data_IF_903961272782
#
_entry.id   IF_903961272782
#
_cell.length_a   1.000
_cell.length_b   1.000
_cell.length_c   1.000
_cell.angle_alpha   90.00
_cell.angle_beta   90.00
_cell.angle_gamma   90.00
#
_symmetry.space_group_name_H-M   'P 1'
#
loop_
_entity.id
_entity.type
_entity.pdbx_description
1 polymer ?
#
# COMPACT_ATOMS: atom_id res chain seq x y z
N UNK A 1 52.78 17.34 14.06
CA UNK A 1 52.00 18.24 14.28
C UNK A 1 51.82 19.58 13.25
N UNK A 2 51.09 19.47 12.85
CA UNK A 2 49.72 20.75 13.06
C UNK A 2 48.29 20.40 12.84
N UNK A 3 47.80 21.27 13.72
CA UNK A 3 46.73 21.43 14.50
C UNK A 3 44.98 20.98 13.58
N UNK A 4 44.27 19.99 14.51
CA UNK A 4 42.85 19.56 13.84
C UNK A 4 42.31 20.89 13.93
N UNK A 5 41.38 20.85 13.00
CA UNK A 5 39.97 21.79 12.60
C UNK A 5 38.93 21.08 13.12
N UNK A 6 38.40 21.16 14.24
CA UNK A 6 36.95 20.97 14.65
C UNK A 6 36.19 20.76 13.73
N UNK A 7 35.14 20.02 13.92
CA UNK A 7 33.94 20.11 13.00
C UNK A 7 32.56 21.08 13.37
N UNK A 8 32.15 21.82 12.61
CA UNK A 8 31.03 22.63 13.56
C UNK A 8 29.56 21.52 13.43
N UNK A 9 29.51 22.50 14.74
CA UNK A 9 27.61 21.62 14.88
C UNK A 9 26.63 22.55 14.50
N UNK A 10 26.11 23.02 13.70
CA UNK A 10 24.77 23.42 13.77
C UNK A 10 24.07 22.84 12.47
N UNK A 11 23.59 22.02 12.50
CA UNK A 11 22.45 21.28 11.16
C UNK A 11 21.16 22.74 11.16
N UNK A 12 20.75 23.04 10.04
CA UNK A 12 19.24 23.67 9.40
C UNK A 12 18.07 23.39 10.22
N UNK A 13 17.82 23.39 11.50
CA UNK A 13 16.77 22.85 11.95
C UNK A 13 16.77 24.16 13.52
N UNK A 14 16.03 25.08 13.30
CA UNK A 14 15.89 26.22 14.35
C UNK A 14 14.83 27.32 13.56
N UNK A 15 13.86 27.23 13.79
CA UNK A 15 12.89 28.30 13.95
C UNK A 15 11.32 28.28 14.63
N UNK A 16 11.54 28.43 16.24
CA UNK A 16 10.54 28.49 16.71
C UNK A 16 10.41 29.72 16.84
N UNK A 17 9.84 30.78 16.96
CA UNK A 17 9.35 32.42 17.27
C UNK A 17 9.26 32.47 18.71
N UNK A 18 9.97 33.55 19.50
CA UNK A 18 9.75 33.75 20.84
C UNK A 18 8.66 34.10 21.05
N UNK A 19 8.18 34.09 22.31
CA UNK A 19 7.08 34.43 22.79
C UNK A 19 7.03 36.37 22.85
N UNK A 20 6.15 37.59 22.81
CA UNK A 20 5.65 38.07 23.41
C UNK A 20 6.35 39.50 22.72
N UNK A 21 6.07 40.50 22.48
CA UNK A 21 5.91 41.97 22.93
C UNK A 21 4.69 42.91 21.74
N UNK A 22 3.83 43.55 22.22
CA UNK A 22 2.88 44.31 21.73
C UNK A 22 3.14 45.48 20.56
N UNK A 23 3.11 45.84 19.29
CA UNK A 23 3.61 46.86 18.84
C UNK A 23 2.46 46.97 17.71
N UNK A 24 1.67 47.29 17.23
CA UNK A 24 0.74 48.04 16.06
C UNK A 24 1.32 48.90 15.46
N UNK A 25 2.48 48.35 14.28
CA UNK A 25 2.73 49.88 13.23
C UNK A 25 2.23 48.98 11.60
N UNK A 26 1.29 49.27 11.28
CA UNK A 26 0.85 49.09 9.96
C UNK A 26 2.13 50.16 8.91
N UNK A 27 3.24 49.50 8.63
CA UNK A 27 4.12 50.13 7.78
C UNK A 27 3.09 50.23 6.32
N UNK A 28 2.97 51.74 5.98
CA UNK A 28 2.18 52.08 4.76
C UNK A 28 3.38 51.78 3.53
N UNK A 29 3.29 51.02 2.71
CA UNK A 29 4.55 50.79 1.46
C UNK A 29 4.17 51.62 0.52
N UNK A 30 5.13 52.67 0.30
CA UNK A 30 5.29 53.61 -0.93
C UNK A 30 5.83 52.62 -1.81
N UNK A 31 5.77 52.74 -3.20
CA UNK A 31 6.10 52.65 -4.50
C UNK A 31 7.50 52.77 -4.82
N UNK A 32 8.46 52.87 -4.50
CA UNK A 32 9.93 53.03 -5.02
C UNK A 32 9.63 52.31 -6.60
N UNK A 33 9.66 52.91 -7.69
CA UNK A 33 10.05 52.96 -8.48
C UNK A 33 11.16 52.28 -9.43
N UNK A 34 11.37 51.23 -9.52
CA UNK A 34 12.64 50.52 -9.32
C UNK A 34 12.92 49.62 -10.89
N UNK A 35 13.42 50.24 -12.04
CA UNK A 35 13.57 50.05 -13.26
C UNK A 35 13.90 48.28 -13.60
N UNK A 36 12.95 48.45 -15.00
CA UNK A 36 12.61 47.07 -15.30
C UNK A 36 13.71 46.24 -15.48
N UNK A 37 14.22 45.34 -14.64
CA UNK A 37 14.19 44.28 -15.36
C UNK A 37 13.42 43.09 -15.03
N UNK A 38 12.00 43.65 -15.48
CA UNK A 38 10.64 42.44 -15.72
C UNK A 38 11.29 41.79 -17.15
N UNK A 39 12.00 40.84 -17.18
CA UNK A 39 12.26 39.73 -17.91
C UNK A 39 10.72 38.76 -18.05
N UNK A 40 10.38 38.56 -19.21
CA UNK A 40 8.74 37.98 -19.10
C UNK A 40 9.36 36.83 -18.25
N UNK A 41 8.19 36.39 -17.53
CA UNK A 41 8.11 35.65 -17.01
C UNK A 41 7.44 34.46 -17.59
N UNK A 42 8.78 33.50 -17.71
CA UNK A 42 8.60 32.40 -18.21
C UNK A 42 7.17 31.69 -17.88
N UNK A 43 6.68 30.96 -19.39
CA UNK A 43 5.70 30.38 -19.11
C UNK A 43 5.25 29.31 -18.65
N UNK A 44 4.40 28.88 -18.15
CA UNK A 44 3.80 27.27 -17.43
C UNK A 44 4.38 26.48 -18.30
N UNK A 45 4.34 26.47 -19.18
CA UNK A 45 4.86 25.73 -20.40
C UNK A 45 6.34 25.35 -20.27
N UNK A 46 6.55 26.31 -20.51
CA UNK A 46 8.33 26.35 -20.84
C UNK A 46 8.95 25.64 -19.54
N UNK A 47 8.31 25.91 -18.38
CA UNK A 47 8.94 25.25 -17.21
C UNK A 47 8.83 23.92 -16.98
N UNK A 48 7.34 23.57 -17.73
CA UNK A 48 6.93 21.85 -17.24
C UNK A 48 7.83 21.42 -18.28
N UNK A 49 7.98 21.71 -19.74
CA UNK A 49 9.16 21.31 -20.70
C UNK A 49 10.53 21.04 -20.11
N UNK A 50 11.11 22.05 -19.05
CA UNK A 50 12.54 21.92 -18.42
C UNK A 50 12.76 20.97 -17.38
N UNK A 51 11.10 21.12 -16.31
CA UNK A 51 11.00 19.56 -15.40
C UNK A 51 10.97 18.78 -16.10
N UNK A 52 10.49 18.41 -17.20
CA UNK A 52 10.03 17.11 -18.11
C UNK A 52 11.39 16.78 -18.91
N UNK A 53 12.27 17.54 -18.40
CA UNK A 53 13.79 17.89 -19.24
C UNK A 53 14.91 16.28 -18.79
N UNK A 54 15.06 15.79 -20.16
CA UNK A 54 15.83 14.40 -19.66
C UNK A 54 17.30 14.58 -18.98
N UNK A 55 17.92 15.30 -18.14
CA UNK A 55 19.12 15.83 -17.05
C UNK A 55 19.09 15.74 -16.03
N UNK A 56 17.09 16.02 -15.65
CA UNK A 56 16.54 16.58 -14.08
C UNK A 56 16.16 14.95 -13.54
N UNK A 57 16.76 14.62 -12.28
CA UNK A 57 16.16 13.84 -11.55
C UNK A 57 15.50 13.84 -10.32
N UNK A 58 14.69 13.02 -10.01
CA UNK A 58 13.57 12.89 -8.84
C UNK A 58 13.89 14.09 -7.65
N UNK A 59 15.41 13.98 -7.66
CA UNK A 59 15.66 14.43 -6.73
C UNK A 59 15.99 16.87 -6.84
N UNK A 60 15.77 16.70 -7.82
CA UNK A 60 15.76 18.04 -8.67
C UNK A 60 14.33 18.61 -9.01
N UNK A 61 13.25 17.49 -9.11
CA UNK A 61 12.06 18.59 -8.95
C UNK A 61 11.73 18.37 -7.69
N UNK A 62 12.21 17.91 -6.98
CA UNK A 62 11.87 18.02 -5.30
C UNK A 62 12.07 19.25 -5.04
N UNK A 63 13.36 19.30 -5.32
CA UNK A 63 14.52 21.30 -4.98
C UNK A 63 13.38 22.08 -5.51
N UNK A 64 13.11 21.92 -6.43
CA UNK A 64 12.43 23.15 -7.70
C UNK A 64 10.93 23.11 -7.25
N UNK A 65 10.44 21.98 -6.10
CA UNK A 65 9.12 22.48 -5.84
C UNK A 65 8.84 22.96 -4.39
N UNK A 66 10.68 22.74 -3.47
CA UNK A 66 11.07 23.68 -2.83
C UNK A 66 11.39 24.98 -2.73
N UNK A 67 11.22 25.58 -3.58
CA UNK A 67 11.91 26.67 -3.83
C UNK A 67 10.62 27.92 -4.21
N UNK A 68 9.54 27.55 -4.94
CA UNK A 68 8.04 28.25 -4.63
C UNK A 68 6.83 27.83 -4.78
N UNK A 69 5.90 28.51 -4.24
CA UNK A 69 4.74 27.15 -4.25
C UNK A 69 4.37 27.41 -6.29
N UNK A 70 4.49 28.63 -7.17
CA UNK A 70 4.30 27.79 -8.52
C UNK A 70 4.98 26.94 -8.59
N UNK A 71 6.63 26.58 -8.89
CA UNK A 71 7.18 25.46 -9.04
C UNK A 71 6.53 24.10 -8.17
N UNK A 72 6.20 24.45 -7.58
CA UNK A 72 5.20 23.28 -6.77
C UNK A 72 4.17 22.99 -7.23
N UNK A 73 2.85 23.53 -7.95
CA UNK A 73 1.71 23.53 -7.89
C UNK A 73 1.98 22.94 -9.12
N UNK A 74 3.16 23.21 -10.46
CA UNK A 74 3.48 22.60 -11.71
C UNK A 74 3.64 20.91 -11.65
N UNK A 75 5.36 20.97 -10.59
CA UNK A 75 5.56 19.93 -10.51
C UNK A 75 4.19 18.21 -10.07
N UNK A 76 3.84 19.22 -9.30
CA UNK A 76 2.69 18.21 -8.49
C UNK A 76 2.03 17.81 -9.35
N UNK A 77 1.21 19.11 -9.86
CA UNK A 77 -0.15 19.00 -11.05
C UNK A 77 0.24 18.27 -12.26
N UNK A 78 1.23 18.52 -12.78
CA UNK A 78 1.62 17.69 -14.07
C UNK A 78 2.50 16.81 -13.76
N UNK A 79 2.73 16.11 -12.38
CA UNK A 79 3.60 14.98 -12.23
C UNK A 79 3.44 13.33 -13.06
N UNK A 80 2.24 13.69 -14.14
CA UNK A 80 2.26 12.14 -14.62
C UNK A 80 2.67 12.68 -16.31
N UNK A 81 2.49 14.32 -16.40
CA UNK A 81 3.23 14.56 -18.10
C UNK A 81 4.71 14.67 -17.76
N UNK A 82 5.13 15.09 -16.46
CA UNK A 82 6.34 14.92 -16.37
C UNK A 82 7.17 13.54 -16.05
N UNK A 83 6.81 12.70 -15.52
CA UNK A 83 7.04 11.48 -15.45
C UNK A 83 7.23 10.76 -17.06
N UNK A 84 6.18 10.85 -17.50
CA UNK A 84 6.40 9.90 -19.24
C UNK A 84 6.93 10.49 -20.03
N UNK A 85 7.09 12.01 -19.88
CA UNK A 85 8.66 12.53 -20.62
C UNK A 85 9.90 12.04 -19.93
N UNK A 86 10.12 12.00 -18.74
CA UNK A 86 11.61 10.89 -18.10
C UNK A 86 10.69 9.67 -18.59
N UNK A 87 12.38 9.14 -19.48
CA UNK A 87 12.59 7.67 -19.64
C UNK A 87 11.54 6.69 -19.00
N UNK A 88 10.94 5.54 -19.55
CA UNK A 88 10.15 4.13 -19.20
C UNK A 88 10.89 3.54 -18.14
N UNK A 89 12.38 4.02 -18.17
CA UNK A 89 13.12 3.18 -17.27
C UNK A 89 12.74 3.57 -15.75
N UNK A 90 12.34 4.73 -15.48
CA UNK A 90 12.05 5.13 -14.62
C UNK A 90 10.80 4.89 -13.55
N UNK A 91 10.28 4.14 -13.78
CA UNK A 91 9.07 3.31 -13.17
C UNK A 91 9.99 1.94 -12.33
N UNK A 92 11.43 2.46 -12.13
CA UNK A 92 11.68 1.78 -11.09
C UNK A 92 12.50 2.52 -9.96
N UNK A 93 12.21 3.77 -9.66
CA UNK A 93 12.31 4.84 -8.50
C UNK A 93 11.43 4.64 -7.72
N UNK A 94 10.63 3.29 -7.67
CA UNK A 94 9.52 3.15 -6.30
C UNK A 94 10.35 3.34 -5.36
N UNK A 95 9.75 3.86 -3.85
CA UNK A 95 9.69 3.22 -2.80
C UNK A 95 8.88 2.21 -2.27
N UNK A 96 9.55 0.93 -2.31
CA UNK A 96 9.19 -0.34 -2.23
C UNK A 96 9.38 -0.83 -0.94
N UNK A 97 8.53 -1.85 -0.68
CA UNK A 97 8.41 -2.70 0.69
C UNK A 97 7.45 -3.16 0.96
N UNK A 98 7.44 -3.37 2.59
CA UNK A 98 6.55 -3.91 3.13
C UNK A 98 6.26 -3.21 4.62
N UNK A 99 4.75 -3.10 5.10
CA UNK A 99 4.59 -2.86 6.27
C UNK A 99 3.91 -4.33 7.24
N UNK A 100 5.12 -4.14 8.47
CA UNK A 100 4.64 -5.79 8.99
C UNK A 100 4.02 -5.17 10.50
N UNK A 101 3.86 -6.38 11.24
CA UNK A 101 3.44 -6.03 12.79
C UNK A 101 3.59 -7.60 13.06
N UNK A 102 4.02 -7.42 14.30
CA UNK A 102 4.26 -9.38 14.92
C UNK A 102 3.45 -9.23 15.95
N UNK A 103 2.59 -10.06 16.18
CA UNK A 103 1.23 -10.77 17.56
C UNK A 103 2.48 -9.67 19.26
N UNK A 104 3.52 -10.11 19.24
CA UNK A 104 4.00 -9.37 20.51
C UNK A 104 3.92 -8.04 20.22
N UNK A 105 4.35 -7.27 19.30
CA UNK A 105 3.88 -6.01 18.77
C UNK A 105 2.17 -5.57 18.86
N UNK A 106 1.69 -6.54 18.67
CA UNK A 106 0.02 -6.16 18.48
C UNK A 106 -0.25 -6.42 20.40
N UNK A 107 0.03 -7.20 21.15
CA UNK A 107 0.01 -7.32 22.50
C UNK A 107 0.58 -6.43 23.19
N UNK A 108 1.73 -5.74 22.88
CA UNK A 108 2.48 -4.71 23.37
C UNK A 108 1.43 -3.24 22.81
N UNK A 109 0.91 -2.96 22.11
CA UNK A 109 0.49 -1.78 20.71
C UNK A 109 1.34 -1.13 20.30
N UNK A 110 2.68 -2.01 19.26
CA UNK A 110 3.31 -1.18 18.92
C UNK A 110 2.82 -0.64 17.62
N UNK A 111 3.14 0.02 16.92
CA UNK A 111 2.59 0.24 15.17
C UNK A 111 3.17 -0.61 14.96
N UNK A 112 2.92 -0.31 13.12
CA UNK A 112 3.27 -1.15 12.15
C UNK A 112 4.66 -0.58 12.11
N UNK A 113 6.06 -0.82 11.46
CA UNK A 113 6.88 -0.87 11.41
C UNK A 113 7.17 -1.09 9.37
N UNK A 114 7.88 -0.07 8.79
CA UNK A 114 8.28 -0.56 7.60
C UNK A 114 9.62 -1.34 7.07
N UNK A 115 9.47 -1.85 6.19
CA UNK A 115 10.87 -2.59 5.62
C UNK A 115 11.21 -2.44 3.92
N UNK A 116 12.15 -1.90 4.04
CA UNK A 116 12.14 -1.15 2.70
C UNK A 116 12.62 -2.33 1.85
N UNK A 117 12.55 -2.23 0.19
CA UNK A 117 13.27 -2.77 -0.71
C UNK A 117 14.27 -2.34 -1.30
N UNK A 118 15.79 -2.95 -1.03
CA UNK A 118 16.73 -2.16 -1.55
C UNK A 118 17.15 -1.91 -3.49
N UNK A 119 15.90 -1.40 -4.30
CA UNK A 119 15.66 -1.16 -5.37
C UNK A 119 16.15 0.14 -5.66
N UNK A 120 16.06 1.31 -4.86
CA UNK A 120 15.63 2.58 -5.01
C UNK A 120 17.06 3.61 -4.89
N UNK A 121 16.96 4.14 -6.13
CA UNK A 121 18.12 5.17 -5.79
C UNK A 121 17.88 6.43 -5.43
N UNK A 122 16.84 6.36 -4.45
CA UNK A 122 16.58 7.44 -3.28
C UNK A 122 17.49 7.36 -2.52
N UNK A 123 18.30 7.95 -3.00
CA UNK A 123 19.60 8.94 -2.07
C UNK A 123 19.16 9.01 -0.61
N UNK A 124 17.93 8.77 -0.14
CA UNK A 124 17.32 9.67 1.19
C UNK A 124 16.60 7.63 1.92
N UNK A 125 17.37 6.73 2.25
CA UNK A 125 17.18 5.23 2.31
C UNK A 125 16.34 5.60 3.99
N UNK A 126 17.56 6.02 4.93
CA UNK A 126 17.02 6.75 6.20
C UNK A 126 16.29 7.34 6.43
N UNK A 127 15.64 8.13 5.47
CA UNK A 127 14.90 9.36 5.81
C UNK A 127 13.28 8.69 5.36
N UNK A 128 12.99 7.43 4.63
CA UNK A 128 11.23 7.10 4.61
C UNK A 128 11.16 6.21 5.81
N UNK A 129 12.07 5.67 6.05
CA UNK A 129 12.08 4.58 7.47
C UNK A 129 11.82 5.35 8.76
N UNK A 130 12.97 6.69 8.79
CA UNK A 130 12.57 7.42 9.40
C UNK A 130 11.24 8.22 9.57
N UNK A 131 11.50 8.63 8.76
CA UNK A 131 9.55 9.42 8.83
C UNK A 131 8.04 8.64 8.80
N UNK A 132 8.58 7.10 8.48
CA UNK A 132 7.29 6.19 8.73
C UNK A 132 7.08 6.15 10.19
N UNK A 133 8.63 6.04 10.82
CA UNK A 133 8.73 5.42 11.96
C UNK A 133 8.03 6.68 13.18
N UNK A 134 8.70 7.96 12.98
CA UNK A 134 8.25 9.22 13.49
C UNK A 134 6.71 9.74 13.43
N UNK A 135 5.64 8.85 12.23
CA UNK A 135 4.40 9.40 11.73
C UNK A 135 4.12 8.39 12.65
N UNK A 136 4.50 6.82 12.56
CA UNK A 136 3.17 6.74 13.56
C UNK A 136 3.97 6.00 15.06
N UNK A 137 4.70 6.58 14.96
CA UNK A 137 5.11 6.71 16.82
C UNK A 137 4.37 7.83 18.19
N UNK A 138 3.21 8.45 16.92
CA UNK A 138 2.45 9.07 17.86
C UNK A 138 1.30 8.07 18.65
N UNK A 139 0.91 8.92 20.03
CA UNK A 139 -0.24 7.56 20.71
C UNK A 139 -0.95 7.02 19.74
N UNK A 140 -1.94 8.28 19.10
CA UNK A 140 -3.23 7.69 18.60
C UNK A 140 -2.84 6.57 17.31
N UNK A 141 -1.54 6.16 16.61
CA UNK A 141 -1.43 4.62 15.83
C UNK A 141 -1.05 3.88 17.38
N UNK A 142 -1.06 3.92 18.39
CA UNK A 142 -0.89 2.51 19.61
C UNK A 142 -2.23 1.34 18.92
N UNK A 143 -1.67 0.75 19.34
CA UNK A 143 -2.70 -0.63 18.86
C UNK A 143 -3.42 -0.49 17.14
N UNK A 144 -3.13 0.09 16.68
CA UNK A 144 -3.87 0.10 15.16
C UNK A 144 -3.63 -0.92 14.58
N UNK A 145 -4.53 -1.08 13.84
CA UNK A 145 -4.78 -2.47 12.42
C UNK A 145 -4.30 -1.83 11.12
N UNK A 146 -3.73 -2.42 10.51
CA UNK A 146 -3.31 -2.23 9.00
C UNK A 146 -4.54 -2.75 8.16
N UNK A 147 -5.14 -1.84 7.20
CA UNK A 147 -6.28 -2.59 6.55
C UNK A 147 -5.93 -2.32 5.14
N UNK A 148 -5.57 -1.47 4.72
CA UNK A 148 -5.25 -1.10 3.30
C UNK A 148 -4.22 -0.25 3.10
N UNK A 149 -3.14 -0.68 1.79
CA UNK A 149 -2.10 0.27 1.76
C UNK A 149 -1.98 0.38 0.10
N UNK A 150 -2.03 1.53 -0.77
CA UNK A 150 -2.20 1.83 -2.28
C UNK A 150 -1.32 3.22 -2.42
N UNK A 151 -0.73 3.13 -3.30
CA UNK A 151 0.44 4.96 -4.00
C UNK A 151 0.81 5.35 -2.91
N UNK A 152 1.53 4.42 -2.28
CA UNK A 152 2.06 5.74 -0.96
C UNK A 152 1.54 5.94 -0.03
N UNK A 153 0.23 5.41 0.10
CA UNK A 153 -0.85 5.52 1.33
C UNK A 153 -1.30 4.59 2.20
N UNK A 154 -1.60 4.08 3.11
CA UNK A 154 -1.47 3.30 4.17
C UNK A 154 -3.56 3.72 4.53
N UNK A 155 -4.36 2.99 5.16
CA UNK A 155 -5.14 3.21 5.73
C UNK A 155 -5.25 2.21 6.99
N UNK A 156 -5.18 3.01 8.43
CA UNK A 156 -4.52 2.45 9.68
C UNK A 156 -6.34 2.71 10.24
N UNK A 157 -7.05 1.59 11.16
CA UNK A 157 -7.84 1.22 12.11
C UNK A 157 -7.40 1.58 13.21
N UNK A 158 -8.12 2.51 14.37
CA UNK A 158 -7.58 2.90 15.42
C UNK A 158 -8.47 2.30 16.23
N UNK A 159 -7.69 1.53 17.00
CA UNK A 159 -8.52 0.69 17.88
C UNK A 159 -7.86 1.37 19.31
N UNK A 160 -9.03 1.75 20.06
CA UNK A 160 -8.77 2.05 21.09
C UNK A 160 -8.96 0.41 22.35
N UNK A 161 -8.25 0.75 23.31
CA UNK A 161 -8.34 -0.43 24.08
C UNK A 161 -9.67 -0.64 24.96
N UNK A 162 -10.43 -1.30 25.26
CA UNK A 162 -11.58 -1.67 25.54
C UNK A 162 -12.22 -0.92 26.30
N UNK A 163 -13.09 0.45 26.19
CA UNK A 163 -13.91 0.98 26.84
C UNK A 163 -15.25 0.29 26.62
N UNK A 164 -16.43 -0.21 27.54
CA UNK A 164 -17.69 -0.66 27.25
C UNK A 164 -18.69 -0.07 26.62
N UNK A 165 -18.19 0.48 25.98
CA UNK A 165 -19.27 1.01 25.06
C UNK A 165 -19.17 0.75 23.34
N UNK A 166 -20.06 1.10 22.61
CA UNK A 166 -20.46 0.08 21.13
C UNK A 166 -18.94 0.75 20.62
N UNK A 167 -18.07 0.51 20.09
CA UNK A 167 -17.02 0.91 19.68
C UNK A 167 -16.94 1.78 18.11
N UNK A 168 -16.85 2.84 18.13
CA UNK A 168 -17.28 3.01 16.79
C UNK A 168 -15.58 3.18 15.84
N UNK A 169 -15.98 2.51 14.21
CA UNK A 169 -14.83 2.61 13.62
C UNK A 169 -13.92 4.01 13.05
N UNK A 170 -12.62 4.14 13.54
CA UNK A 170 -12.06 5.26 13.56
C UNK A 170 -10.76 4.48 12.29
N UNK A 171 -11.10 5.75 11.25
CA UNK A 171 -9.72 4.99 10.10
C UNK A 171 -8.41 6.42 10.11
N UNK A 172 -7.77 6.11 9.63
CA UNK A 172 -6.77 7.27 9.29
C UNK A 172 -6.15 6.52 8.00
N UNK A 173 -5.99 7.75 7.34
CA UNK A 173 -5.27 7.37 6.05
C UNK A 173 -4.11 8.05 6.08
N UNK A 174 -2.48 7.44 5.65
CA UNK A 174 -1.62 7.77 6.11
C UNK A 174 -0.72 7.67 5.12
N UNK A 175 0.43 9.27 4.50
CA UNK A 175 1.08 8.76 3.80
C UNK A 175 2.97 9.04 4.57
N UNK A 176 3.29 7.91 4.25
CA UNK A 176 4.64 8.43 5.85
C UNK A 176 5.77 8.35 5.14
N UNK A 177 6.12 8.63 3.48
CA UNK A 177 6.83 9.25 2.96
C UNK A 177 6.65 10.92 3.54
N UNK A 178 5.38 11.74 2.86
CA UNK A 178 5.16 12.84 3.55
C UNK A 178 5.17 13.48 4.92
N UNK A 179 4.78 12.21 5.76
CA UNK A 179 4.37 12.84 7.04
C UNK A 179 2.58 13.06 7.02
N UNK A 180 2.41 13.27 6.15
CA UNK A 180 0.59 13.31 5.93
C UNK A 180 -0.63 12.40 6.90
N UNK A 181 -1.29 12.77 7.50
CA UNK A 181 -2.18 12.25 8.66
C UNK A 181 -3.19 12.71 8.26
N UNK A 182 -4.37 12.03 7.59
CA UNK A 182 -6.21 12.31 7.74
C UNK A 182 -6.57 11.59 8.53
N UNK A 183 -7.37 11.60 9.54
CA UNK A 183 -8.38 11.49 10.61
C UNK A 183 -9.51 11.24 10.24
N UNK A 184 -10.10 10.12 9.59
CA UNK A 184 -11.38 9.87 8.57
C UNK A 184 -12.76 10.37 10.20
N UNK A 185 -14.00 10.57 9.29
CA UNK A 185 -14.96 11.34 10.41
C UNK A 185 -15.08 9.69 11.06
N UNK A 186 -15.29 9.59 12.37
CA UNK A 186 -16.08 8.02 13.32
C UNK A 186 -17.16 7.62 12.26
N UNK A 187 -17.29 6.58 12.17
CA UNK A 187 -18.27 5.83 11.84
C UNK A 187 -19.28 5.35 13.30
N UNK A 188 -20.04 5.68 14.19
CA UNK A 188 -20.94 5.50 15.40
C UNK A 188 -21.97 4.77 14.90
N UNK A 189 -22.51 4.59 16.08
CA UNK A 189 -24.26 3.90 16.73
C UNK A 189 -25.00 3.34 15.61
N UNK A 190 -25.80 3.73 14.81
CA UNK A 190 -26.27 2.98 13.88
C UNK A 190 -25.48 3.07 12.90
N UNK A 191 -24.35 3.50 12.49
CA UNK A 191 -23.62 3.81 10.85
C UNK A 191 -22.22 2.72 11.28
N UNK A 192 -22.37 2.20 12.71
CA UNK A 192 -21.22 1.93 12.92
C UNK A 192 -21.07 0.04 12.21
N UNK A 193 -20.07 0.26 11.58
CA UNK A 193 -19.66 -1.32 10.82
C UNK A 193 -19.66 -2.16 12.20
N UNK A 194 -19.77 -3.20 11.46
CA UNK A 194 -18.88 -4.74 12.41
C UNK A 194 -17.96 -4.98 11.81
N UNK A 195 -17.56 -6.64 11.59
CA UNK A 195 -16.57 -6.83 10.71
C UNK A 195 -17.19 -6.06 9.27
N UNK A 196 -15.60 -5.90 9.05
CA UNK A 196 -15.87 -4.93 7.41
C UNK A 196 -14.66 -5.17 7.08
N UNK A 197 -14.06 -5.22 5.75
CA UNK A 197 -13.75 -5.61 4.90
C UNK A 197 -13.34 -3.99 3.79
N UNK A 198 -11.80 -3.72 3.72
CA UNK A 198 -11.36 -2.59 2.89
C UNK A 198 -10.78 -2.64 1.95
N UNK A 199 -11.02 -1.55 0.41
CA UNK A 199 -9.87 -1.47 -0.39
C UNK A 199 -9.96 0.17 -0.53
N UNK A 200 -8.86 0.61 -0.91
CA UNK A 200 -8.46 1.61 -1.05
C UNK A 200 -8.87 1.90 -3.42
N UNK A 201 -9.33 2.84 -3.27
CA UNK A 201 -9.60 3.25 -4.89
C UNK A 201 -8.79 4.39 -5.15
N UNK A 202 -7.65 4.35 -6.06
CA UNK A 202 -7.13 5.37 -6.85
C UNK A 202 -7.68 5.48 -8.00
N UNK A 203 -7.77 7.65 -8.59
CA UNK A 203 -8.34 7.99 -9.78
C UNK A 203 -8.23 7.03 -10.76
N UNK A 204 -7.17 6.50 -11.23
CA UNK A 204 -7.14 5.80 -11.83
C UNK A 204 -8.18 4.21 -12.23
N UNK A 205 -8.20 4.00 -11.23
CA UNK A 205 -9.53 2.95 -10.88
C UNK A 205 -11.00 2.95 -11.33
N UNK A 206 -11.15 4.94 -11.52
CA UNK A 206 -12.71 4.59 -11.56
C UNK A 206 -12.76 5.99 -12.47
N UNK A 207 -13.56 4.96 -13.81
CA UNK A 207 -13.88 6.22 -15.27
C UNK A 207 -14.46 6.95 -15.05
N UNK A 208 -15.47 7.03 -13.91
CA UNK A 208 -16.30 8.17 -13.65
C UNK A 208 -16.41 8.80 -12.37
N UNK A 209 -14.51 9.09 -11.81
CA UNK A 209 -14.46 10.04 -10.08
C UNK A 209 -13.33 11.32 -10.91
N UNK A 210 -13.78 12.04 -10.48
CA UNK A 210 -12.69 13.52 -10.37
C UNK A 210 -12.07 13.27 -8.69
N UNK A 211 -12.19 12.26 -7.90
CA UNK A 211 -11.65 11.96 -7.11
C UNK A 211 -9.72 11.67 -6.60
N UNK A 212 -9.32 12.39 -6.44
CA UNK A 212 -7.87 11.70 -5.71
C UNK A 212 -7.75 10.41 -5.46
N UNK A 213 -8.34 10.33 -4.19
CA UNK A 213 -8.34 8.56 -3.64
C UNK A 213 -10.08 8.79 -2.99
N UNK A 214 -10.60 7.54 -2.99
CA UNK A 214 -11.52 6.81 -2.26
C UNK A 214 -11.41 5.54 -1.02
N UNK A 215 -11.70 5.55 -0.21
CA UNK A 215 -12.08 4.48 0.52
C UNK A 215 -13.11 3.84 0.62
N UNK A 216 -12.99 2.60 0.29
CA UNK A 216 -14.38 2.02 0.26
C UNK A 216 -14.30 0.96 1.21
N UNK A 217 -15.70 0.63 2.04
CA UNK A 217 -15.82 -0.22 3.29
C UNK A 217 -17.06 -0.72 2.68
N UNK A 218 -17.12 -2.54 3.48
CA UNK A 218 -18.13 -3.34 3.23
C UNK A 218 -18.39 -4.01 4.00
N UNK A 219 -19.18 -4.05 4.65
CA UNK A 219 -19.63 -4.38 5.64
C UNK A 219 -21.19 -5.41 6.34
N UNK A 220 -21.54 -6.40 6.98
CA UNK A 220 -23.15 -6.60 6.88
C UNK A 220 -23.64 -6.13 7.93
N UNK A 221 -25.00 -5.50 6.85
CA UNK A 221 -26.16 -5.59 7.98
C UNK A 221 -26.88 -6.89 8.48
N UNK A 222 -27.91 -6.51 9.29
CA UNK A 222 -28.67 -7.51 9.39
C UNK A 222 -29.47 -7.95 8.53
N UNK A 223 -29.81 -8.00 7.37
CA UNK A 223 -30.55 -7.94 6.04
C UNK A 223 -29.73 -8.61 4.79
N UNK A 224 -28.89 -7.49 4.54
CA UNK A 224 -27.90 -6.97 3.48
C UNK A 224 -26.71 -7.05 3.39
N UNK A 225 -25.42 -7.05 2.77
CA UNK A 225 -24.39 -6.37 2.54
C UNK A 225 -24.24 -4.81 1.98
N UNK A 226 -23.82 -4.44 3.14
CA UNK A 226 -23.70 -2.76 2.46
C UNK A 226 -22.16 -2.57 2.51
N UNK A 227 -22.35 -1.31 1.71
CA UNK A 227 -20.57 -0.64 1.52
C UNK A 227 -21.32 1.16 2.15
N UNK A 228 -19.78 1.52 2.43
CA UNK A 228 -19.57 2.96 2.29
C UNK A 228 -18.79 3.46 1.47
N UNK A 229 -18.64 4.69 0.92
CA UNK A 229 -16.89 5.09 0.25
C UNK A 229 -17.08 6.59 0.72
N UNK A 230 -15.88 6.60 1.56
CA UNK A 230 -15.13 7.94 2.36
C UNK A 230 -14.23 8.86 0.56
N UNK A 231 -14.50 9.64 0.21
CA UNK A 231 -14.12 10.95 -0.41
C UNK A 231 -13.00 11.27 0.35
N UNK A 232 -11.50 11.20 -0.42
CA UNK A 232 -10.78 12.54 0.00
C UNK A 232 -10.96 13.88 0.11
N UNK A 233 -11.12 13.84 -1.52
CA UNK A 233 -11.51 15.52 -1.91
C UNK A 233 -12.70 16.22 -0.94
N UNK A 234 -13.59 15.68 -0.91
CA UNK A 234 -15.42 16.00 -0.01
C UNK A 234 -14.71 15.57 2.15
N UNK A 235 -13.90 15.24 2.41
CA UNK A 235 -13.46 14.91 3.91
C UNK A 235 -14.75 14.43 4.04
N UNK A 236 -15.22 13.22 3.51
CA UNK A 236 -16.46 13.04 4.03
C UNK A 236 -17.55 11.29 3.70
N UNK A 237 -17.57 10.78 4.25
CA UNK A 237 -18.80 9.42 4.24
C UNK A 237 -19.95 9.44 2.83
N UNK A 238 -19.87 8.92 2.27
CA UNK A 238 -20.67 9.05 1.47
C UNK A 238 -22.15 7.99 1.92
N UNK A 239 -23.36 8.35 1.39
CA UNK A 239 -24.45 7.24 1.50
C UNK A 239 -24.14 5.65 1.94
N UNK A 240 -24.76 5.12 2.45
CA UNK A 240 -24.64 3.96 2.49
C UNK A 240 -25.48 3.05 1.46
N UNK A 241 -24.69 2.78 0.59
CA UNK A 241 -24.87 1.76 -0.78
C UNK A 241 -25.64 -0.07 -0.12
N UNK A 242 -26.45 -0.68 -0.93
CA UNK A 242 -27.28 -1.65 -0.43
C UNK A 242 -25.94 -2.57 -1.65
N UNK A 243 -25.25 -3.78 -1.47
CA UNK A 243 -25.18 -4.33 -2.32
C UNK A 243 -25.97 -5.40 -2.74
N UNK A 244 -25.90 -5.99 -4.02
CA UNK A 244 -26.73 -6.93 -4.85
C UNK A 244 -25.88 -8.12 -5.31
N UNK A 245 -26.47 -9.23 -5.75
CA UNK A 245 -26.08 -10.24 -6.38
C UNK A 245 -25.53 -11.07 -5.00
N UNK A 246 -24.03 -11.57 -4.90
CA UNK A 246 -23.44 -12.59 -4.22
C UNK A 246 -23.71 -11.90 -2.43
N UNK A 247 -23.79 -12.30 -1.60
CA UNK A 247 -23.53 -12.15 -0.16
C UNK A 247 -22.25 -12.64 0.08
N UNK A 248 -21.79 -11.89 1.53
CA UNK A 248 -20.86 -12.43 2.41
C UNK A 248 -21.47 -12.35 3.57
N UNK A 249 -20.97 -12.90 3.96
CA UNK A 249 -21.25 -12.95 6.36
C UNK A 249 -20.06 -12.06 6.54
N UNK A 250 -20.66 -11.48 7.92
CA UNK A 250 -20.04 -10.85 8.92
C UNK A 250 -18.32 -11.21 9.12
N UNK A 251 -18.38 -12.57 9.65
CA UNK A 251 -17.54 -12.90 10.01
C UNK A 251 -16.38 -13.22 9.14
N UNK A 252 -17.06 -13.54 7.92
CA UNK A 252 -16.20 -13.78 6.54
C UNK A 252 -14.99 -11.95 6.06
N UNK A 253 -15.98 -11.59 6.09
CA UNK A 253 -15.77 -9.92 5.75
C UNK A 253 -14.47 -9.34 6.92
N UNK A 254 -14.44 -10.04 8.11
CA UNK A 254 -13.33 -9.62 9.27
C UNK A 254 -12.00 -10.24 9.10
N UNK A 255 -12.21 -11.26 8.23
CA UNK A 255 -10.95 -12.16 7.81
C UNK A 255 -10.50 -11.71 6.59
N UNK A 256 -11.20 -10.94 5.94
CA UNK A 256 -10.68 -10.64 4.28
C UNK A 256 -9.24 -9.84 4.97
N UNK A 257 -8.40 -10.39 3.72
CA UNK A 257 -7.34 -9.10 3.63
C UNK A 257 -7.53 -7.54 2.95
N UNK A 258 -6.58 -6.78 2.66
CA UNK A 258 -6.97 -5.67 2.35
C UNK A 258 -7.06 -5.94 0.78
N UNK A 259 -8.25 -5.47 0.14
CA UNK A 259 -8.86 -5.05 -0.83
C UNK A 259 -8.02 -4.37 -2.03
N UNK A 260 -8.20 -5.15 -3.29
CA UNK A 260 -7.50 -4.36 -4.27
C UNK A 260 -8.64 -3.99 -5.11
N UNK A 261 -8.25 -2.79 -5.83
CA UNK A 261 -8.73 -2.05 -6.99
C UNK A 261 -8.39 -2.25 -7.92
N UNK A 262 -9.38 -2.27 -9.53
CA UNK A 262 -8.66 -2.22 -10.68
C UNK A 262 -10.17 -1.98 -11.27
N UNK A 263 -9.94 -1.11 -12.24
CA UNK A 263 -11.14 -0.87 -13.52
C UNK A 263 -12.63 -1.17 -12.67
N UNK A 264 -12.50 -0.29 -12.14
CA UNK A 264 -13.90 0.30 -11.70
C UNK A 264 -14.57 -0.75 -10.77
N UNK A 265 -13.91 -1.79 -9.97
CA UNK A 265 -14.06 -3.13 -9.17
C UNK A 265 -13.42 -2.96 -8.37
N UNK A 266 -13.67 -3.35 -6.83
CA UNK A 266 -13.01 -3.67 -6.24
C UNK A 266 -12.96 -5.40 -5.77
N UNK A 267 -11.64 -6.06 -5.29
CA UNK A 267 -11.53 -7.48 -5.26
C UNK A 267 -10.98 -8.07 -4.11
N UNK A 268 -11.59 -9.21 -3.36
CA UNK A 268 -11.13 -8.96 -2.30
C UNK A 268 -11.07 -10.90 -2.37
N UNK A 269 -9.66 -11.22 -1.73
CA UNK A 269 -9.67 -13.25 -1.83
C UNK A 269 -10.74 -13.62 -0.41
N UNK A 270 -11.10 -15.01 -0.68
CA UNK A 270 -11.90 -15.20 0.39
C UNK A 270 -11.89 -16.92 -0.16
N UNK A 271 -10.73 -17.64 0.65
CA UNK A 271 -10.65 -18.74 0.35
C UNK A 271 -9.78 -19.36 -1.18
N UNK A 272 -10.18 -19.80 -2.24
CA UNK A 272 -10.23 -20.45 -3.62
C UNK A 272 -11.17 -19.31 -4.51
N UNK A 273 -12.06 -18.26 -3.77
CA UNK A 273 -12.62 -17.28 -4.99
C UNK A 273 -12.45 -16.10 -4.33
N UNK A 274 -12.41 -15.29 -5.44
CA UNK A 274 -12.33 -13.80 -5.21
C UNK A 274 -13.87 -13.25 -5.32
N UNK A 275 -14.41 -12.36 -4.03
CA UNK A 275 -15.43 -11.44 -3.85
C UNK A 275 -15.06 -10.29 -4.83
N UNK A 276 -15.81 -10.58 -5.45
CA UNK A 276 -15.71 -8.77 -6.45
C UNK A 276 -16.81 -7.74 -6.60
N UNK A 277 -16.80 -6.76 -6.46
CA UNK A 277 -17.92 -5.65 -6.45
C UNK A 277 -17.58 -4.74 -7.17
N UNK A 278 -18.47 -4.37 -8.22
CA UNK A 278 -18.54 -3.47 -9.02
C UNK A 278 -18.80 -2.06 -8.33
N UNK A 279 -17.99 -1.09 -8.95
CA UNK A 279 -18.09 0.41 -7.80
C UNK A 279 -19.21 1.21 -8.32
N UNK A 280 -19.42 1.02 -9.30
CA UNK A 280 -20.87 1.73 -10.08
C UNK A 280 -21.78 1.36 -9.93
N UNK A 281 -22.31 -0.12 -10.04
CA UNK A 281 -23.11 -0.63 -10.15
C UNK A 281 -23.65 -1.33 -8.64
N UNK A 282 -22.57 -1.43 -7.83
CA UNK A 282 -23.36 -2.24 -6.23
C UNK A 282 -23.12 -3.65 -6.24
N UNK A 283 -22.93 -4.18 -7.70
CA UNK A 283 -22.95 -5.49 -7.89
C UNK A 283 -22.05 -6.64 -7.51
N UNK A 284 -22.10 -7.51 -6.74
CA UNK A 284 -21.61 -8.61 -6.13
C UNK A 284 -21.53 -10.12 -6.69
N UNK A 285 -20.16 -10.62 -7.03
CA UNK A 285 -20.22 -11.72 -7.92
C UNK A 285 -18.60 -12.29 -6.83
N UNK A 286 -18.78 -13.93 -7.16
CA UNK A 286 -18.11 -14.50 -6.53
C UNK A 286 -16.95 -15.23 -7.88
N UNK A 287 -15.80 -15.17 -7.65
CA UNK A 287 -15.20 -15.59 -9.31
C UNK A 287 -14.53 -17.00 -8.76
N UNK A 288 -14.47 -17.72 -9.40
CA UNK A 288 -13.28 -18.74 -8.68
C UNK A 288 -12.35 -18.59 -9.34
N UNK A 289 -11.08 -19.09 -8.78
CA UNK A 289 -9.67 -19.02 -9.17
C UNK A 289 -9.45 -20.68 -9.34
N UNK A 290 -9.08 -21.09 -10.73
CA UNK A 290 -8.84 -23.11 -10.17
C UNK A 290 -8.03 -23.02 -9.74
N UNK A 291 -8.37 -24.10 -9.37
CA UNK A 291 -7.22 -24.89 -7.97
C UNK A 291 -7.26 -26.31 -8.72
N UNK A 292 -5.74 -26.69 -9.47
CA UNK A 292 -5.50 -27.81 -9.69
C UNK A 292 -4.93 -28.09 -8.84
N UNK A 293 -4.51 -27.68 -7.72
CA UNK A 293 -3.34 -28.33 -7.00
C UNK A 293 -4.13 -28.76 -5.90
N UNK A 294 -4.79 -29.61 -5.12
CA UNK A 294 -5.50 -29.80 -3.63
C UNK A 294 -4.18 -30.41 -2.68
N UNK A 295 -2.84 -30.67 -3.21
CA UNK A 295 -1.71 -30.48 -2.75
C UNK A 295 -1.37 -29.16 -2.15
N UNK A 296 -1.88 -27.93 -2.71
CA UNK A 296 -1.28 -26.76 -2.23
C UNK A 296 -1.50 -26.34 -0.84
N UNK A 297 -2.54 -26.50 -0.99
CA UNK A 297 -3.59 -26.29 0.20
C UNK A 297 -2.63 -27.41 1.86
N UNK A 298 -1.63 -27.63 1.49
CA UNK A 298 -0.91 -28.70 2.60
C UNK A 298 0.22 -27.68 2.68
N UNK A 299 1.00 -26.70 1.55
CA UNK A 299 2.36 -26.11 1.90
C UNK A 299 2.78 -25.20 2.76
N UNK A 300 1.70 -24.39 3.23
CA UNK A 300 1.51 -23.47 4.59
C UNK A 300 0.39 -23.63 5.46
N UNK A 301 0.03 -23.91 6.65
CA UNK A 301 -0.78 -23.48 7.29
C UNK A 301 -0.48 -22.13 8.00
N UNK A 302 0.48 -21.31 7.54
CA UNK A 302 0.93 -20.29 8.39
C UNK A 302 -0.35 -19.14 8.28
N UNK A 303 -1.36 -19.54 8.13
CA UNK A 303 -2.51 -18.37 8.11
C UNK A 303 -3.62 -19.04 9.27
N UNK A 304 -3.52 -19.73 9.56
CA UNK A 304 -4.51 -20.07 10.76
C UNK A 304 -5.58 -21.34 10.33
N UNK A 305 -5.47 -22.00 11.45
CA UNK A 305 -6.09 -23.80 11.28
C UNK A 305 -7.40 -23.77 11.20
N UNK A 306 -8.26 -23.04 10.60
CA UNK A 306 -9.60 -23.02 10.33
C UNK A 306 -9.99 -23.57 9.38
N UNK A 307 -11.73 -23.79 9.05
CA UNK A 307 -11.71 -24.38 7.53
C UNK A 307 -11.44 -23.63 6.48
N UNK A 308 -11.54 -21.96 6.90
CA UNK A 308 -10.45 -21.34 5.88
C UNK A 308 -8.84 -21.65 5.86
N UNK A 309 -8.81 -22.97 5.11
CA UNK A 309 -7.05 -23.59 5.40
C UNK A 309 -6.60 -22.31 4.52
N UNK A 310 -6.20 -21.24 4.71
CA UNK A 310 -5.51 -20.12 4.27
C UNK A 310 -4.49 -20.67 3.31
N UNK A 311 -4.86 -20.37 1.95
CA UNK A 311 -4.62 -20.88 0.44
C UNK A 311 -3.30 -19.82 0.66
N UNK A 312 -1.69 -19.86 0.40
CA UNK A 312 -0.84 -19.21 0.58
C UNK A 312 -1.02 -18.19 -0.67
N UNK A 313 -1.49 -17.46 -1.04
CA UNK A 313 -2.27 -16.48 -2.17
C UNK A 313 -2.49 -15.74 -1.71
N UNK A 314 -2.13 -14.34 -2.62
CA UNK A 314 -2.74 -12.68 -2.77
C UNK A 314 -2.98 -12.16 -3.79
N UNK A 315 -3.76 -11.49 -3.31
CA UNK A 315 -4.65 -10.43 -4.64
C UNK A 315 -3.55 -9.08 -4.72
N UNK A 316 -2.91 -8.65 -5.84
CA UNK A 316 -2.72 -7.55 -6.82
C UNK A 316 -3.72 -7.01 -7.77
N UNK A 317 -2.64 -5.58 -8.27
CA UNK A 317 -3.06 -5.53 -9.74
C UNK A 317 -1.76 -5.99 -10.54
N UNK A 318 -1.62 -6.03 -11.46
CA UNK A 318 -0.18 -5.82 -12.38
C UNK A 318 -0.25 -4.73 -13.29
N UNK A 319 0.85 -4.48 -13.52
CA UNK A 319 1.35 -3.17 -14.39
C UNK A 319 0.56 -2.92 -15.38
N UNK A 320 -0.67 -3.64 -16.13
CA UNK A 320 -1.29 -3.53 -17.14
C UNK A 320 -3.01 -2.83 -16.90
N UNK A 321 -2.82 -3.01 -15.13
CA UNK A 321 -4.03 -2.46 -14.35
C UNK A 321 -5.10 -3.44 -14.14
N UNK A 322 -4.47 -5.00 -14.55
CA UNK A 322 -5.70 -5.84 -14.43
C UNK A 322 -5.45 -6.92 -12.89
N UNK A 323 -6.41 -7.18 -12.61
CA UNK A 323 -6.44 -8.09 -10.95
C UNK A 323 -5.43 -9.61 -11.57
N UNK A 324 -4.62 -9.71 -10.55
CA UNK A 324 -3.91 -10.71 -10.27
C UNK A 324 -3.80 -11.18 -8.58
N UNK A 325 -3.96 -12.99 -9.36
CA UNK A 325 -3.49 -13.52 -7.97
C UNK A 325 -2.18 -14.50 -8.37
N UNK A 326 -1.58 -14.37 -6.79
CA UNK A 326 -0.19 -14.78 -7.00
C UNK A 326 -0.25 -15.82 -5.22
N UNK A 327 0.32 -17.30 -5.82
CA UNK A 327 -0.22 -18.40 -5.07
C UNK A 327 1.30 -18.67 -5.08
N UNK A 328 1.30 -19.46 -3.98
CA UNK A 328 3.04 -20.78 -4.11
C UNK A 328 2.08 -22.03 -4.62
N UNK A 329 2.90 -22.73 -4.98
CA UNK A 329 2.39 -24.22 -5.70
C UNK A 329 3.47 -24.92 -5.64
N UNK A 330 3.49 -26.40 -6.15
CA UNK A 330 4.19 -26.76 -6.64
C UNK A 330 4.45 -27.40 -7.73
N UNK A 331 5.68 -27.31 -8.56
CA UNK A 331 5.88 -27.37 -10.14
C UNK A 331 5.71 -29.18 -10.25
N UNK A 332 6.77 -29.37 -11.97
CA UNK A 332 7.49 -30.19 -12.15
C UNK A 332 8.23 -30.82 -10.80
N UNK A 333 8.47 -32.07 -10.51
CA UNK A 333 9.56 -32.81 -9.51
C UNK A 333 9.48 -32.29 -8.14
N UNK A 334 8.02 -31.65 -8.07
CA UNK A 334 7.70 -30.80 -6.23
C UNK A 334 8.53 -30.15 -6.24
N UNK A 335 9.36 -29.00 -6.88
CA UNK A 335 9.89 -28.11 -6.97
C UNK A 335 9.09 -26.77 -6.81
N UNK A 336 9.34 -25.78 -5.60
CA UNK A 336 8.13 -24.74 -5.59
C UNK A 336 8.25 -24.05 -6.92
N UNK A 337 6.59 -23.05 -6.87
CA UNK A 337 6.84 -22.18 -7.60
C UNK A 337 5.85 -21.18 -7.06
N UNK A 338 6.10 -20.02 -7.97
CA UNK A 338 5.20 -19.48 -7.52
C UNK A 338 4.22 -18.56 -9.00
N UNK A 339 3.03 -19.29 -8.58
CA UNK A 339 2.08 -19.01 -10.01
C UNK A 339 1.35 -17.48 -9.79
N UNK A 340 1.09 -17.31 -11.31
CA UNK A 340 0.46 -16.18 -11.33
C UNK A 340 -1.09 -16.27 -11.97
N UNK A 341 -1.82 -15.31 -11.78
CA UNK A 341 -3.52 -16.03 -11.97
C UNK A 341 -3.64 -14.55 -12.60
N UNK A 342 -4.23 -14.47 -13.93
CA UNK A 342 -4.84 -13.21 -14.37
C UNK A 342 -6.13 -13.48 -14.41
N UNK A 343 -7.05 -12.06 -14.56
CA UNK A 343 -8.06 -11.99 -14.47
C UNK A 343 -8.21 -12.09 -15.93
N UNK A 344 -9.21 -12.69 -17.32
CA UNK A 344 -9.90 -12.38 -18.63
C UNK A 344 -11.06 -11.73 -18.35
N UNK A 345 -11.23 -10.22 -18.24
CA UNK A 345 -12.23 -9.26 -18.54
C UNK A 345 -12.64 -9.70 -20.28
N UNK A 346 -13.63 -9.77 -20.32
CA UNK A 346 -14.49 -10.40 -21.71
C UNK A 346 -13.84 -8.56 -22.21
N UNK A 347 -13.69 -8.58 -23.46
CA UNK A 347 -13.39 -7.12 -24.34
C UNK A 347 -14.92 -7.44 -25.01
N UNK A 348 -14.89 -5.90 -24.56
CA UNK A 348 -16.42 -5.38 -24.82
C UNK A 348 -16.67 -5.56 -26.49
N UNK A 349 -16.44 -6.07 -26.98
CA UNK A 349 -16.73 -6.58 -28.55
C UNK A 349 -18.01 -7.25 -28.95
N UNK A 350 -18.49 -6.81 -28.19
CA UNK A 350 -19.99 -6.93 -28.96
C UNK A 350 -20.94 -8.29 -29.35
N UNK A 351 -19.99 -9.43 -28.81
CA UNK A 351 -19.96 -10.91 -29.45
C UNK A 351 -19.82 -11.97 -29.04
N UNK A 352 -20.00 -12.21 -27.78
CA UNK A 352 -20.56 -13.51 -27.17
C UNK A 352 -20.43 -13.67 -25.71
N UNK A 353 -21.90 -13.26 -25.93
CA UNK A 353 -23.22 -13.07 -24.30
C UNK A 353 -22.62 -14.85 -24.22
N UNK A 354 -22.00 -15.22 -23.18
CA UNK A 354 -21.73 -16.82 -22.63
C UNK A 354 -20.16 -17.01 -22.09
N UNK A 355 -19.30 -16.33 -22.48
CA UNK A 355 -17.98 -16.35 -21.57
C UNK A 355 -18.06 -16.38 -20.21
N UNK A 356 -18.15 -16.96 -18.86
CA UNK A 356 -17.71 -17.03 -17.65
C UNK A 356 -16.72 -16.32 -17.62
N UNK A 357 -16.44 -15.15 -16.95
CA UNK A 357 -15.26 -13.88 -16.75
C UNK A 357 -14.63 -15.53 -15.56
N UNK A 358 -13.22 -15.41 -16.15
CA UNK A 358 -12.89 -16.64 -15.61
C UNK A 358 -11.45 -16.12 -15.28
N UNK A 359 -10.70 -16.97 -13.99
CA UNK A 359 -8.96 -16.36 -14.15
C UNK A 359 -8.76 -17.64 -14.64
N UNK A 360 -7.31 -17.42 -15.06
CA UNK A 360 -6.09 -18.38 -15.64
C UNK A 360 -5.27 -18.16 -15.39
N UNK A 361 -4.67 -19.49 -15.60
CA UNK A 361 -3.09 -19.45 -15.04
C UNK A 361 -2.25 -18.91 -15.97
N UNK A 362 -1.77 -17.58 -15.83
CA UNK A 362 -0.72 -17.12 -16.96
C UNK A 362 0.42 -17.32 -16.84
N UNK A 363 1.32 -17.69 -15.70
CA UNK A 363 2.57 -17.99 -15.84
C UNK A 363 2.75 -18.85 -14.44
N UNK A 364 4.40 -19.47 -14.48
CA UNK A 364 4.53 -20.19 -13.17
C UNK A 364 5.77 -19.69 -13.20
N UNK A 365 6.72 -19.28 -11.69
CA UNK A 365 8.29 -18.72 -11.55
C UNK A 365 8.69 -20.21 -10.84
N UNK A 366 9.62 -20.74 -11.25
CA UNK A 366 10.62 -21.85 -10.45
C UNK A 366 11.54 -20.94 -9.33
N UNK A 367 11.08 -20.97 -8.13
CA UNK A 367 11.95 -20.30 -7.00
C UNK A 367 12.86 -20.62 -6.60
N UNK A 368 12.91 -22.61 -6.81
CA UNK A 368 13.48 -24.00 -5.78
C UNK A 368 14.74 -22.91 -6.27
N UNK A 369 15.23 -22.47 -7.88
CA UNK A 369 16.98 -22.63 -7.92
C UNK A 369 17.69 -21.59 -6.97
N UNK A 370 16.74 -20.77 -6.34
CA UNK A 370 17.26 -20.14 -5.50
C UNK A 370 17.23 -20.31 -4.33
N UNK A 371 16.90 -20.99 -4.12
CA UNK A 371 16.55 -21.67 -2.21
C UNK A 371 17.76 -22.45 -2.03
N UNK A 372 17.97 -22.09 -0.44
CA UNK A 372 19.33 -23.50 -0.14
C UNK A 372 18.04 -24.43 0.12
N UNK A 373 18.60 -26.07 -0.97
CA UNK A 373 17.67 -26.85 -1.10
C UNK A 373 17.55 -27.54 0.12
N UNK A 374 18.16 -27.77 1.24
CA UNK A 374 18.48 -28.59 2.12
C UNK A 374 17.66 -27.94 3.07
N UNK A 375 17.33 -26.75 3.80
CA UNK A 375 16.50 -26.15 4.65
C UNK A 375 15.14 -25.98 4.43
N UNK A 376 14.92 -25.89 3.14
CA UNK A 376 13.55 -25.19 2.49
C UNK A 376 12.50 -26.21 2.47
N UNK A 377 11.66 -26.38 3.38
CA UNK A 377 10.18 -27.28 3.44
C UNK A 377 8.86 -26.60 2.94
N UNK A 378 8.76 -25.13 3.24
CA UNK A 378 7.88 -24.31 3.27
C UNK A 378 8.24 -23.14 2.39
N UNK A 379 7.11 -22.23 1.58
CA UNK A 379 7.43 -21.03 1.16
C UNK A 379 6.09 -19.88 1.92
N UNK A 380 6.22 -18.90 1.77
CA UNK A 380 5.30 -18.33 2.23
C UNK A 380 5.07 -16.87 1.40
N UNK A 381 3.82 -16.88 0.90
CA UNK A 381 4.00 -15.03 0.05
C UNK A 381 3.12 -14.25 1.48
N UNK A 382 4.07 -13.36 1.89
CA UNK A 382 3.96 -12.29 2.88
C UNK A 382 3.17 -10.88 2.00
N UNK A 383 3.91 -10.39 1.21
CA UNK A 383 3.22 -9.38 0.45
C UNK A 383 3.16 -9.37 -0.98
N UNK A 384 2.70 -8.52 -1.77
CA UNK A 384 2.52 -8.28 -2.91
C UNK A 384 3.04 -7.10 -3.58
N UNK A 385 3.41 -6.11 -4.12
CA UNK A 385 3.38 -4.97 -4.63
C UNK A 385 2.49 -4.63 -5.89
N UNK A 386 1.53 -3.65 -6.38
CA UNK A 386 0.65 -3.82 -7.48
C UNK A 386 1.84 -2.95 -8.61
N UNK A 387 1.87 -2.16 -8.40
CA UNK A 387 2.49 -1.69 -9.69
C UNK A 387 4.24 -2.18 -10.02
N UNK A 388 5.06 -2.36 -9.28
CA UNK A 388 5.90 -3.21 -9.23
C UNK A 388 6.26 -4.41 -9.63
N UNK A 389 5.22 -5.18 -9.36
CA UNK A 389 4.71 -6.78 -9.48
C UNK A 389 6.04 -7.80 -8.29
N UNK A 390 6.14 -6.29 -7.71
CA UNK A 390 7.33 -7.27 -6.39
C UNK A 390 6.54 -8.44 -5.22
N UNK A 391 6.99 -9.47 -5.45
CA UNK A 391 6.37 -10.75 -4.40
C UNK A 391 7.16 -10.34 -3.57
N UNK A 392 6.87 -10.59 -1.98
CA UNK A 392 7.81 -10.83 -1.03
C UNK A 392 7.43 -12.09 -0.48
N UNK A 393 8.25 -12.82 0.08
CA UNK A 393 7.83 -14.38 0.36
C UNK A 393 9.13 -14.77 1.52
N UNK A 394 8.77 -15.69 2.64
CA UNK A 394 9.50 -16.32 3.49
C UNK A 394 9.55 -17.55 3.08
N UNK A 395 10.87 -17.98 3.69
CA UNK A 395 11.32 -19.84 3.36
C UNK A 395 10.75 -19.85 5.14
N UNK A 396 10.91 -21.60 5.40
CA UNK A 396 10.53 -22.49 6.39
C UNK A 396 11.17 -23.65 6.41
N UNK A 397 11.35 -24.44 7.26
CA UNK A 397 11.89 -25.40 7.72
C UNK A 397 10.21 -26.45 7.94
N UNK A 398 10.75 -27.72 7.99
CA UNK A 398 9.12 -28.63 8.15
C UNK A 398 8.68 -28.74 9.39
N UNK A 399 7.33 -27.84 8.83
CA UNK A 399 6.00 -27.84 10.30
C UNK A 399 5.63 -29.40 10.87
N UNK A 400 6.20 -30.50 10.56
CA UNK A 400 6.18 -31.53 11.23
C UNK A 400 7.18 -32.30 12.37
N UNK A 401 8.13 -31.62 11.82
CA UNK A 401 9.24 -32.71 12.69
C UNK A 401 9.41 -31.47 14.30
N UNK A 402 8.87 -30.13 14.23
CA UNK A 402 8.62 -29.55 15.12
C UNK A 402 7.58 -30.03 16.28
N UNK A 403 7.08 -30.65 15.85
CA UNK A 403 5.72 -30.87 16.69
C UNK A 403 6.58 -31.69 18.08
N UNK A 404 7.87 -32.82 18.13
CA UNK A 404 7.94 -33.32 18.83
C UNK A 404 8.19 -33.06 19.29
N UNK A 405 9.26 -31.91 19.56
CA UNK A 405 10.01 -31.38 20.19
C UNK A 405 9.56 -29.99 20.80
N UNK A 406 8.90 -30.07 22.30
CA UNK A 406 8.06 -29.09 22.90
C UNK A 406 8.41 -27.29 22.54
N UNK A 407 7.83 -27.03 21.67
CA UNK A 407 7.15 -25.57 21.40
C UNK A 407 8.47 -24.79 21.13
N UNK A 408 9.25 -25.24 20.06
CA UNK A 408 9.83 -24.59 19.70
C UNK A 408 9.46 -24.06 18.08
N UNK A 409 9.25 -22.80 18.31
CA UNK A 409 8.47 -21.74 17.37
C UNK A 409 9.09 -22.13 15.98
N UNK A 410 7.99 -22.22 14.82
CA UNK A 410 7.99 -22.38 13.45
C UNK A 410 8.28 -21.00 13.09
N UNK A 411 9.87 -20.56 12.79
CA UNK A 411 10.67 -19.37 12.49
C UNK A 411 10.50 -19.69 10.71
N UNK A 412 10.70 -18.09 10.55
CA UNK A 412 11.02 -18.48 8.62
C UNK A 412 12.49 -18.07 9.05
N UNK A 413 13.33 -18.98 8.18
CA UNK A 413 14.67 -19.03 7.70
C UNK A 413 14.96 -17.92 7.06
N UNK A 414 14.44 -17.48 6.03
CA UNK A 414 14.78 -16.21 5.04
C UNK A 414 13.96 -15.79 4.28
N UNK A 415 13.63 -14.50 4.13
CA UNK A 415 13.27 -13.26 3.32
C UNK A 415 13.91 -13.20 1.59
N UNK A 416 12.54 -13.33 0.73
CA UNK A 416 13.57 -13.29 0.04
C UNK A 416 11.84 -12.37 -1.13
N UNK A 417 12.36 -11.57 -2.39
CA UNK A 417 11.42 -10.83 -3.16
C UNK A 417 12.12 -11.83 -4.39
N UNK A 418 10.67 -11.77 -4.88
CA UNK A 418 10.69 -12.56 -6.72
C UNK A 418 9.48 -11.05 -7.22
N UNK A 419 11.22 -10.35 -8.13
CA UNK A 419 10.04 -9.61 -9.34
C UNK A 419 9.88 -10.47 -10.75
N UNK A 420 8.34 -10.38 -10.87
CA UNK A 420 7.65 -10.74 -11.52
C UNK A 420 8.08 -10.72 -13.02
N UNK A 421 8.29 -9.28 -13.22
CA UNK A 421 8.75 -8.89 -14.47
C UNK A 421 10.12 -9.58 -15.31
N UNK A 422 10.94 -9.46 -14.34
CA UNK A 422 12.62 -10.05 -14.32
C UNK A 422 12.96 -11.16 -13.82
N UNK A 423 11.80 -12.21 -13.44
CA UNK A 423 11.60 -13.39 -12.87
C UNK A 423 12.84 -13.48 -11.60
N UNK A 424 13.44 -12.54 -11.76
CA UNK A 424 14.79 -12.53 -10.53
C UNK A 424 14.46 -12.86 -9.12
N UNK A 425 14.75 -13.54 -8.30
CA UNK A 425 14.54 -13.71 -7.15
C UNK A 425 15.92 -13.22 -6.07
N UNK A 426 15.86 -12.70 -5.49
CA UNK A 426 17.00 -12.14 -4.51
C UNK A 426 16.49 -12.26 -2.82
N UNK A 427 17.48 -12.90 -2.20
CA UNK A 427 17.59 -12.70 -0.40
C UNK A 427 17.57 -11.06 0.09
N UNK A 428 16.90 -11.15 0.79
CA UNK A 428 16.40 -9.66 1.45
C UNK A 428 16.45 -9.96 2.96
N UNK A 429 17.16 -9.00 3.39
CA UNK A 429 17.36 -8.55 5.00
C UNK A 429 15.88 -8.94 5.97
N UNK A 430 15.65 -9.93 6.75
CA UNK A 430 14.79 -10.17 7.58
C UNK A 430 14.47 -9.61 8.93
N UNK A 431 13.18 -9.12 9.23
CA UNK A 431 12.76 -8.48 10.80
C UNK A 431 13.32 -8.97 11.56
N UNK A 432 14.29 -8.54 12.70
CA UNK A 432 15.10 -8.96 13.95
C UNK A 432 14.00 -9.57 14.65
N UNK A 433 12.59 -9.96 14.64
CA UNK A 433 11.75 -10.24 15.05
C UNK A 433 10.96 -11.37 14.44
N UNK A 434 11.62 -12.45 14.72
CA UNK A 434 11.53 -13.70 13.70
C UNK A 434 10.11 -14.11 13.69
N UNK A 435 9.69 -14.12 12.41
CA UNK A 435 8.34 -14.41 11.92
C UNK A 435 7.97 -15.55 12.50
N UNK A 436 6.93 -15.78 13.73
CA UNK A 436 6.60 -16.99 14.30
C UNK A 436 4.99 -17.01 13.89
N UNK A 437 4.58 -18.54 13.06
CA UNK A 437 3.74 -18.61 12.26
C UNK A 437 2.83 -19.38 12.82
N UNK A 438 2.24 -19.32 14.43
CA UNK A 438 1.64 -20.17 14.99
C UNK A 438 0.19 -18.76 15.47
N UNK A 439 -1.03 -18.94 15.16
CA UNK A 439 -1.92 -18.13 15.04
C UNK A 439 -2.15 -16.90 15.56
N UNK A 440 -0.98 -15.73 14.37
CA UNK A 440 -1.10 -14.41 14.70
C UNK A 440 -1.36 -14.14 13.37
N UNK A 441 -2.27 -13.18 13.54
CA UNK A 441 -2.64 -11.89 12.52
C UNK A 441 -1.69 -11.39 11.91
N UNK A 442 -0.52 -11.45 11.47
CA UNK A 442 0.37 -10.22 10.98
C UNK A 442 -0.45 -10.11 9.46
N UNK A 443 -0.44 -8.60 9.62
CA UNK A 443 -0.54 -8.16 8.83
C UNK A 443 0.35 -7.70 7.79
N UNK A 444 1.10 -8.16 6.73
CA UNK A 444 1.53 -7.87 5.73
C UNK A 444 1.16 -6.66 4.35
N UNK A 445 1.19 -6.04 4.37
CA UNK A 445 1.02 -5.25 3.12
C UNK A 445 2.09 -4.64 2.36
N UNK A 446 2.52 -5.02 0.94
CA UNK A 446 3.02 -4.57 0.43
C UNK A 446 2.43 -2.63 0.30
N UNK A 447 4.18 -2.27 0.03
CA UNK A 447 3.87 -0.70 0.12
C UNK A 447 4.79 -0.21 -1.25
N UNK A 448 4.32 0.47 -2.02
CA UNK A 448 4.75 1.04 -3.02
C UNK A 448 4.62 2.68 -3.04
N UNK A 449 5.01 3.69 -3.43
CA UNK A 449 5.05 4.84 -4.02
C UNK A 449 6.04 5.45 -4.84
N UNK A 450 5.39 5.31 -6.39
CA UNK A 450 5.71 5.84 -7.47
C UNK A 450 5.69 7.28 -7.75
N UNK A 451 7.08 7.72 -8.13
CA UNK A 451 7.45 9.21 -8.53
C UNK A 451 6.42 9.58 -8.74
N UNK A 452 5.23 9.56 -10.08
CA UNK A 452 4.26 10.12 -9.95
C UNK A 452 3.60 10.69 -8.94
N UNK A 453 3.28 9.30 -8.25
CA UNK A 453 2.06 9.61 -6.75
C UNK A 453 3.17 10.56 -5.83
N UNK A 454 4.53 10.41 -5.37
CA UNK A 454 5.43 11.33 -4.58
C UNK A 454 5.22 12.67 -5.21
N UNK A 455 5.16 12.97 -6.28
CA UNK A 455 5.48 14.38 -7.08
C UNK A 455 4.18 15.38 -6.50
N UNK A 456 2.73 14.34 -7.19
CA UNK A 456 1.59 14.68 -6.75
C UNK A 456 1.36 14.93 -5.22
N UNK A 457 1.83 14.05 -4.32
CA UNK A 457 1.66 14.57 -3.13
C UNK A 457 2.19 15.84 -2.48
N UNK A 458 3.13 16.26 -3.30
CA UNK A 458 3.80 17.44 -2.36
C UNK A 458 2.81 18.92 -2.31
N UNK A 459 2.26 18.78 -3.30
CA UNK A 459 0.50 19.92 -2.95
C UNK A 459 0.21 19.87 -2.00
N UNK A 460 -0.01 18.43 -1.42
CA UNK A 460 -1.12 18.60 -0.14
C UNK A 460 -0.36 19.08 1.05
N UNK A 461 0.74 19.66 0.78
CA UNK A 461 1.36 20.40 2.43
C UNK A 461 0.80 21.82 2.37
N UNK A 462 0.31 22.26 1.34
CA UNK A 462 -0.47 23.78 1.85
C UNK A 462 -1.74 23.68 2.52
N UNK A 463 -2.15 22.60 2.42
CA UNK A 463 -3.44 22.39 3.48
C UNK A 463 -3.70 22.96 4.79
N UNK A 464 -2.50 22.53 5.23
CA UNK A 464 -2.34 22.80 7.03
C UNK A 464 -1.52 23.96 7.44
N UNK A 465 -1.25 24.64 6.83
CA UNK A 465 -0.73 26.72 7.15
C UNK A 465 -1.74 27.30 6.13
#
# INVERSE_FOLDING_TARGET
MPRAAEPCPDGWLSLSPPAGSSGNRRLKRTPSRAEDAAGTPLGDEILLQVFAGYSLETADLIRCAATCRRWRRLVSGDAEFICRLMRPSYFRHLAAGFFHRSSHDADAGAPPRFFPFDSCSFSRRTSICANAEAVLAGDVFRSCRLAASRNGRLVLELRRRASRGAAALRLAMVNPITGDVDILPALSGKDTPGSYACAMLAASDDVAAAAAFRLLIVYKRRHFTACRTYSFDTKAWGAEGKISGARIGGARLGEMDAGVAARGGAFWLHGDAVFRLRVGTLEAAFEAIPNRNKRARELCRCLGGGTAAGQNRRLAVAPDGRPIAVQVGRGSLNRFVISVFRREDDDDDGRLVGTKRRWTKAEDVDVDPFLPRWHVKRVCIRAVCEKSGLVFFATGGDVYDQQQQGARQEEDLALYVLDLETKEVREVPAPESRCSVRNSSWSFHGYEMDTVSYLSSLAERDSLM
#
